data_IF_904775306679
#
_entry.id   IF_904775306679
#
_cell.length_a   1.000
_cell.length_b   1.000
_cell.length_c   1.000
_cell.angle_alpha   90.00
_cell.angle_beta   90.00
_cell.angle_gamma   90.00
#
_symmetry.space_group_name_H-M   'P 1'
#
loop_
_entity.id
_entity.type
_entity.pdbx_description
1 polymer ?
#
# COMPACT_ATOMS: atom_id res chain seq x y z
N UNK A 1 6.49 8.80 4.43
CA UNK A 1 5.44 8.11 3.89
C UNK A 1 3.65 8.47 4.00
N UNK A 2 4.04 10.11 4.02
CA UNK A 2 2.70 10.40 4.24
C UNK A 2 1.17 9.50 3.61
N UNK A 3 1.30 9.13 2.20
CA UNK A 3 -0.09 8.45 1.63
C UNK A 3 0.17 7.45 2.16
N UNK A 4 1.00 6.68 2.25
CA UNK A 4 1.11 4.98 3.28
C UNK A 4 0.45 4.99 4.16
N UNK A 5 0.78 5.97 5.29
CA UNK A 5 0.32 6.27 6.36
C UNK A 5 -1.34 6.26 6.48
N UNK A 6 -1.62 7.24 5.25
CA UNK A 6 -3.24 7.14 4.94
C UNK A 6 -3.93 6.23 4.23
N UNK A 7 -3.09 4.86 4.15
CA UNK A 7 -3.50 3.97 3.55
C UNK A 7 -3.62 3.15 4.55
N UNK A 8 -2.80 2.74 5.91
CA UNK A 8 -2.78 2.25 6.75
C UNK A 8 -3.42 2.42 7.56
N UNK A 9 -3.71 3.63 8.01
CA UNK A 9 -5.14 4.55 8.93
C UNK A 9 -6.35 4.30 8.40
N UNK A 10 -6.53 3.97 6.92
CA UNK A 10 -7.93 3.26 6.55
C UNK A 10 -8.45 1.80 6.38
N UNK A 11 -7.50 0.78 5.86
CA UNK A 11 -7.38 0.22 6.15
C UNK A 11 -7.80 -0.77 7.03
N UNK A 12 -7.50 -0.67 8.28
CA UNK A 12 -7.72 -0.70 9.81
C UNK A 12 -9.53 -0.48 9.91
N UNK A 13 -10.27 0.12 8.77
CA UNK A 13 -11.54 0.59 9.13
C UNK A 13 -12.92 -0.12 10.02
N UNK A 14 -12.64 -1.12 8.59
CA UNK A 14 -13.72 -2.20 8.65
C UNK A 14 -13.55 -3.16 9.50
N UNK A 15 -12.08 -3.69 9.22
CA UNK A 15 -11.38 -4.97 9.82
C UNK A 15 -10.93 -4.85 10.73
N UNK A 16 -10.26 -3.70 11.71
CA UNK A 16 -9.36 -3.86 12.58
C UNK A 16 -8.15 -4.24 12.08
N UNK A 17 -7.69 -4.15 10.51
CA UNK A 17 -6.41 -5.24 10.01
C UNK A 17 -5.26 -4.47 10.21
N UNK A 18 -4.36 -4.07 10.80
CA UNK A 18 -3.17 -3.51 11.39
C UNK A 18 -1.60 -3.86 9.77
N UNK A 19 -1.42 -2.65 9.24
CA UNK A 19 -0.35 -2.48 8.23
C UNK A 19 0.71 -1.98 8.91
N UNK A 20 1.89 -2.17 8.17
CA UNK A 20 3.30 -1.05 8.85
C UNK A 20 3.63 -0.69 7.27
N UNK A 21 3.55 0.44 7.42
CA UNK A 21 4.12 1.35 6.23
C UNK A 21 6.06 1.54 6.43
N UNK A 22 6.19 1.64 5.76
CA UNK A 22 8.04 1.68 5.42
C UNK A 22 8.42 1.54 4.15
N UNK A 23 9.94 2.02 4.06
CA UNK A 23 10.99 1.37 3.32
C UNK A 23 10.81 0.08 3.62
N UNK A 24 10.68 -0.79 1.80
CA UNK A 24 10.64 -2.14 1.99
C UNK A 24 12.12 -2.83 2.50
N UNK A 25 13.04 -1.99 2.26
CA UNK A 25 14.19 -2.66 2.90
C UNK A 25 14.24 -2.85 4.28
N UNK A 26 13.76 -1.71 5.34
CA UNK A 26 13.74 -1.60 6.35
C UNK A 26 12.16 -2.19 7.16
N UNK A 27 11.08 -2.49 6.96
CA UNK A 27 10.05 -3.64 7.12
C UNK A 27 10.23 -4.87 6.41
N UNK A 28 10.66 -5.26 5.66
CA UNK A 28 10.64 -6.56 5.17
C UNK A 28 11.95 -7.18 5.31
N UNK A 29 12.85 -6.91 4.39
CA UNK A 29 14.41 -6.94 3.77
C UNK A 29 15.19 -6.01 2.96
N UNK A 30 16.29 -6.21 2.61
CA UNK A 30 17.21 -6.11 1.52
C UNK A 30 16.75 -6.59 0.27
N UNK A 31 16.15 -6.30 -0.67
CA UNK A 31 16.04 -6.85 -2.04
C UNK A 31 16.47 -5.88 -3.16
N UNK A 32 17.22 -6.40 -4.22
CA UNK A 32 17.40 -6.01 -5.06
C UNK A 32 16.63 -6.07 -6.40
N UNK A 33 16.51 -4.76 -7.20
CA UNK A 33 15.76 -5.57 -9.07
C UNK A 33 14.17 -5.30 -8.63
N UNK A 34 13.51 -5.09 -7.37
CA UNK A 34 12.07 -4.78 -7.37
C UNK A 34 11.26 -3.87 -8.28
N UNK A 35 10.17 -4.38 -8.66
CA UNK A 35 9.66 -3.83 -9.63
C UNK A 35 9.19 -2.67 -9.26
N UNK A 36 8.88 -1.57 -8.00
CA UNK A 36 8.77 -0.55 -7.38
C UNK A 36 10.05 0.17 -7.42
N UNK A 37 10.96 -0.68 -7.00
CA UNK A 37 12.21 0.12 -7.24
C UNK A 37 12.59 0.98 -8.49
N UNK A 38 12.09 -0.05 -9.66
CA UNK A 38 12.46 0.35 -11.18
C UNK A 38 11.67 0.94 -11.85
N UNK A 39 10.13 0.64 -11.24
CA UNK A 39 9.36 2.20 -11.56
C UNK A 39 9.51 3.10 -10.96
N UNK A 40 10.65 3.39 -9.66
CA UNK A 40 10.58 4.12 -8.95
C UNK A 40 12.27 5.12 -9.99
N UNK A 41 12.85 4.91 -10.32
CA UNK A 41 14.20 4.94 -10.95
C UNK A 41 14.37 4.87 -12.02
N UNK A 42 13.88 4.24 -12.94
CA UNK A 42 13.64 4.33 -14.46
C UNK A 42 12.56 5.14 -14.90
N UNK A 43 11.57 4.74 -14.49
CA UNK A 43 10.62 5.69 -15.28
C UNK A 43 9.76 6.67 -14.40
N UNK A 44 10.64 6.87 -13.49
CA UNK A 44 10.48 8.37 -12.42
C UNK A 44 8.69 8.40 -12.17
N UNK A 45 7.72 7.30 -11.53
CA UNK A 45 6.91 7.69 -11.01
C UNK A 45 7.15 7.80 -9.69
N UNK A 46 6.60 9.10 -9.21
CA UNK A 46 6.59 9.41 -7.72
C UNK A 46 6.35 8.91 -6.77
N UNK A 47 4.67 7.90 -7.06
CA UNK A 47 4.25 7.09 -5.92
C UNK A 47 4.42 6.20 -6.45
N UNK A 48 5.15 4.83 -6.20
CA UNK A 48 5.77 3.38 -6.14
C UNK A 48 5.54 2.87 -4.44
N UNK A 49 4.85 1.81 -4.68
CA UNK A 49 3.95 1.01 -3.63
C UNK A 49 4.09 -0.30 -4.34
N UNK A 50 4.40 -1.18 -2.98
CA UNK A 50 4.47 -2.43 -2.61
C UNK A 50 3.26 -3.38 -1.81
N UNK A 51 2.07 -3.61 -2.15
CA UNK A 51 1.64 -4.43 -0.98
C UNK A 51 1.41 -5.59 -0.73
N UNK A 52 1.97 -5.67 0.70
CA UNK A 52 1.26 -7.47 1.11
C UNK A 52 0.58 -7.68 2.42
N UNK A 53 -0.49 -8.35 1.37
CA UNK A 53 -2.22 -8.41 2.08
C UNK A 53 -1.89 -9.34 2.88
N UNK A 54 -3.08 -9.46 3.55
CA UNK A 54 -3.13 -10.55 4.95
C UNK A 54 -2.79 -12.13 4.59
N UNK A 55 -2.15 -12.72 5.50
CA UNK A 55 -2.40 -12.12 6.75
C UNK A 55 -0.61 -12.43 6.99
N UNK A 56 -0.65 -12.87 8.71
CA UNK A 56 0.93 -12.35 9.02
C UNK A 56 1.66 -13.84 9.40
N UNK A 57 1.02 -14.58 8.71
CA UNK A 57 1.71 -15.80 8.63
C UNK A 57 0.99 -17.43 8.97
N UNK A 58 -0.44 -17.04 9.57
CA UNK A 58 -0.99 -18.14 10.25
C UNK A 58 -2.19 -19.25 8.73
N UNK A 59 -1.96 -18.68 7.61
CA UNK A 59 -2.40 -19.35 6.14
C UNK A 59 -1.11 -18.63 5.44
N UNK A 60 -0.79 -17.69 5.55
CA UNK A 60 -0.16 -17.21 4.16
C UNK A 60 -0.79 -17.07 3.33
N UNK A 61 0.33 -17.52 2.11
CA UNK A 61 -0.02 -18.52 0.94
C UNK A 61 -1.71 -18.73 0.50
N UNK A 62 -1.60 -19.59 1.84
CA UNK A 62 -3.24 -20.19 1.59
C UNK A 62 -4.37 -20.45 2.46
N UNK A 63 -4.40 -18.59 2.62
CA UNK A 63 -5.38 -17.80 3.00
C UNK A 63 -6.65 -18.51 2.48
N UNK A 64 -7.74 -18.70 3.87
CA UNK A 64 -9.01 -19.16 3.61
C UNK A 64 -9.80 -18.70 2.85
N UNK A 65 -10.31 -19.02 1.07
CA UNK A 65 -11.45 -18.13 0.29
C UNK A 65 -12.31 -17.42 1.28
N UNK A 66 -13.06 -17.31 2.50
CA UNK A 66 -13.91 -16.48 3.41
C UNK A 66 -13.17 -15.14 3.74
N UNK A 67 -11.84 -14.90 3.54
CA UNK A 67 -11.12 -14.05 3.57
C UNK A 67 -10.53 -12.80 2.68
N UNK A 68 -11.34 -13.53 1.51
CA UNK A 68 -11.22 -12.70 0.01
C UNK A 68 -11.59 -11.35 -0.40
N UNK A 69 -13.40 -11.37 -0.08
CA UNK A 69 -14.00 -10.26 0.24
C UNK A 69 -13.77 -9.37 0.93
N UNK A 70 -13.34 -9.48 2.55
CA UNK A 70 -13.11 -8.70 3.26
C UNK A 70 -11.66 -7.86 3.21
N UNK A 71 -10.17 -9.04 2.97
CA UNK A 71 -8.84 -8.34 2.33
C UNK A 71 -9.21 -7.55 1.23
N UNK A 72 -10.29 -7.83 0.07
CA UNK A 72 -10.30 -7.22 -0.97
C UNK A 72 -11.02 -5.30 -0.66
N UNK A 73 -12.32 -5.40 0.16
CA UNK A 73 -13.02 -4.59 0.86
C UNK A 73 -11.63 -3.29 1.55
N UNK A 74 -11.29 -3.74 2.40
CA UNK A 74 -10.06 -3.32 3.09
C UNK A 74 -9.01 -2.69 2.72
N UNK A 75 -8.68 -3.47 1.71
CA UNK A 75 -7.42 -2.44 0.82
C UNK A 75 -7.85 -1.61 -0.34
N UNK A 76 -9.16 -2.00 -0.82
CA UNK A 76 -9.82 -1.14 -1.61
C UNK A 76 -9.94 0.13 -0.91
N UNK A 77 -10.58 0.48 0.03
CA UNK A 77 -11.34 1.49 1.30
C UNK A 77 -9.68 2.17 1.09
N UNK A 78 -8.58 1.61 2.09
CA UNK A 78 -7.29 1.93 2.04
C UNK A 78 -6.87 2.59 0.67
N UNK A 79 -6.76 1.75 -0.62
CA UNK A 79 -6.31 2.87 -1.67
C UNK A 79 -7.31 3.97 -2.14
N UNK A 80 -8.41 4.11 -2.30
CA UNK A 80 -9.15 4.90 -2.60
C UNK A 80 -8.95 6.47 -1.86
N UNK A 81 -8.62 6.28 -0.40
CA UNK A 81 -8.17 7.04 0.59
C UNK A 81 -6.48 7.55 0.29
N UNK A 82 -5.51 6.86 -0.24
CA UNK A 82 -4.02 7.25 -0.53
C UNK A 82 -4.65 7.92 -2.02
N UNK A 83 -4.86 7.08 -3.23
CA UNK A 83 -5.16 7.94 -4.69
C UNK A 83 -5.76 9.50 -4.26
N UNK A 84 -6.79 9.47 -3.58
CA UNK A 84 -7.30 10.75 -3.52
C UNK A 84 -6.49 11.72 -2.28
N UNK A 85 -5.34 10.98 -1.84
CA UNK A 85 -4.51 11.88 -1.21
C UNK A 85 -3.66 12.52 -2.16
N UNK A 86 -3.22 11.40 -3.25
CA UNK A 86 -2.34 12.13 -4.69
C UNK A 86 -2.67 12.79 -5.19
N UNK A 87 -4.14 12.67 -5.38
CA UNK A 87 -4.52 13.29 -6.61
C UNK A 87 -4.59 14.99 -6.03
N UNK A 88 -4.82 15.26 -4.48
CA UNK A 88 -4.62 16.16 -4.13
C UNK A 88 -3.75 17.42 -3.81
N UNK A 89 -2.75 16.21 -3.72
CA UNK A 89 -1.26 16.69 -3.79
C UNK A 89 -0.92 17.23 -5.13
N UNK A 90 -1.37 16.30 -6.17
CA UNK A 90 -0.80 16.36 -7.59
C UNK A 90 -1.24 17.97 -8.17
N UNK A 91 -2.85 18.37 -8.02
CA UNK A 91 -3.68 19.19 -8.57
C UNK A 91 -2.73 20.37 -7.86
N UNK A 92 -2.44 20.63 -6.91
CA UNK A 92 -1.80 21.72 -5.74
C UNK A 92 -0.75 21.94 -6.38
N UNK A 93 0.11 21.26 -7.03
CA UNK A 93 1.49 21.37 -7.43
C UNK A 93 1.85 21.91 -9.09
N UNK A 94 0.33 21.43 -9.96
CA UNK A 94 0.40 21.78 -11.26
C UNK A 94 0.48 23.51 -11.28
N UNK A 95 1.84 24.20 -11.98
CA UNK A 95 1.49 25.44 -12.23
C UNK A 95 0.20 25.87 -12.72
N UNK A 96 -0.66 27.08 -12.87
CA UNK A 96 -1.26 27.95 -12.96
C UNK A 96 -0.99 28.07 -14.78
#
# INVERSE_FOLDING_TARGET
YRVGKIFQDHVAILYGTEYITGNIADVIYLAAGGSVDWVKATAQVKYSHALELRDTGDYGFLLPPSQIIPSGEETLLGLLAQLSAIRSATIKSSPK
#
